data_IF_377635934640
#
_entry.id   IF_377635934640
#
_cell.length_a   1.000
_cell.length_b   1.000
_cell.length_c   1.000
_cell.angle_alpha   90.00
_cell.angle_beta   90.00
_cell.angle_gamma   90.00
#
_symmetry.space_group_name_H-M   'P 1'
#
loop_
_entity.id
_entity.type
_entity.pdbx_description
1 polymer ?
#
# COMPACT_ATOMS: atom_id res chain seq x y z
N UNK A 1 21.68 7.32 5.62
CA UNK A 1 21.04 6.63 7.17
C UNK A 1 19.92 5.62 6.65
N UNK A 2 18.23 6.46 6.30
CA UNK A 2 17.35 6.06 5.95
C UNK A 2 17.32 4.77 5.08
N UNK A 3 18.33 4.80 4.14
CA UNK A 3 18.14 3.72 3.31
C UNK A 3 18.80 2.41 3.99
N UNK A 4 19.70 2.75 4.58
CA UNK A 4 20.63 1.28 4.99
C UNK A 4 19.68 0.57 6.14
N UNK A 5 19.00 1.96 7.01
CA UNK A 5 18.34 1.23 8.13
C UNK A 5 16.75 0.93 7.30
N UNK A 6 16.56 0.92 6.42
CA UNK A 6 15.01 0.77 5.53
C UNK A 6 15.51 -0.91 4.88
N UNK A 7 16.45 -1.12 4.67
CA UNK A 7 17.07 -2.78 4.03
C UNK A 7 17.09 -3.43 4.84
N UNK A 8 18.11 -3.13 6.16
CA UNK A 8 18.47 -3.58 7.25
C UNK A 8 16.74 -4.06 8.26
N UNK A 9 16.30 -3.11 8.13
CA UNK A 9 15.22 -3.59 9.04
C UNK A 9 13.76 -4.41 8.49
N UNK A 10 14.13 -3.81 7.40
CA UNK A 10 13.41 -5.23 6.09
C UNK A 10 13.25 -6.49 5.82
N UNK A 11 14.73 -6.58 5.69
CA UNK A 11 15.64 -7.93 5.69
C UNK A 11 15.54 -8.78 6.86
N UNK A 12 15.65 -8.31 8.00
CA UNK A 12 15.20 -8.65 9.68
C UNK A 12 13.67 -8.98 9.55
N UNK A 13 12.75 -8.38 9.11
CA UNK A 13 11.46 -8.40 9.34
C UNK A 13 11.12 -9.39 8.67
N UNK A 14 11.61 -9.56 7.50
CA UNK A 14 11.31 -10.39 6.10
C UNK A 14 11.71 -12.16 6.83
N UNK A 15 13.29 -12.57 7.66
CA UNK A 15 13.58 -12.98 8.30
C UNK A 15 12.99 -13.97 9.41
N UNK A 16 12.12 -12.70 9.96
CA UNK A 16 11.32 -13.13 11.49
C UNK A 16 9.83 -13.85 10.69
N UNK A 17 9.48 -12.52 9.91
CA UNK A 17 7.75 -13.31 9.71
C UNK A 17 8.07 -14.27 8.25
N UNK A 18 9.11 -15.15 8.33
CA UNK A 18 8.81 -16.21 6.74
C UNK A 18 8.02 -17.23 7.34
N UNK A 19 8.25 -17.47 8.65
CA UNK A 19 7.06 -18.85 8.77
C UNK A 19 5.68 -18.23 8.38
N UNK A 20 5.22 -16.97 8.70
CA UNK A 20 3.81 -16.58 8.76
C UNK A 20 4.11 -16.53 7.02
N UNK A 21 4.49 -16.00 6.59
CA UNK A 21 4.79 -16.15 5.05
C UNK A 21 4.61 -17.76 4.55
N UNK A 22 4.82 -18.65 5.01
CA UNK A 22 5.14 -19.74 4.58
C UNK A 22 3.58 -20.04 4.54
N UNK A 23 3.17 -19.77 5.67
CA UNK A 23 1.39 -20.27 6.09
C UNK A 23 0.44 -19.39 5.57
N UNK A 24 0.32 -18.44 5.13
CA UNK A 24 -0.19 -17.34 4.41
C UNK A 24 -0.02 -17.94 3.19
N UNK A 25 0.64 -18.21 2.48
CA UNK A 25 1.20 -18.89 1.15
C UNK A 25 0.49 -20.08 0.65
N UNK A 26 0.40 -21.15 1.40
CA UNK A 26 0.18 -22.58 1.73
C UNK A 26 -1.50 -22.42 1.78
N UNK A 27 -1.88 -21.34 2.89
CA UNK A 27 -3.45 -20.88 2.59
C UNK A 27 -3.96 -20.25 1.54
N UNK A 28 -3.25 -19.83 0.75
CA UNK A 28 -3.87 -19.03 -0.53
C UNK A 28 -3.94 -19.75 -1.82
N UNK A 29 -2.88 -20.95 -1.85
CA UNK A 29 -2.70 -22.06 -2.80
C UNK A 29 -4.03 -23.25 -2.43
N UNK A 30 -4.70 -23.39 -1.22
CA UNK A 30 -5.90 -24.05 -0.70
C UNK A 30 -7.17 -23.64 -1.18
N UNK A 31 -7.01 -22.06 -0.44
CA UNK A 31 -8.13 -21.68 -0.89
C UNK A 31 -8.71 -20.89 -2.74
N UNK A 32 -7.67 -20.90 -3.34
CA UNK A 32 -7.97 -20.41 -4.94
C UNK A 32 -7.06 -20.79 -5.68
N UNK A 33 -7.05 -21.22 -7.07
CA UNK A 33 -5.88 -21.11 -7.76
C UNK A 33 -5.26 -20.15 -8.37
N UNK A 34 -3.87 -20.19 -8.60
CA UNK A 34 -3.12 -19.29 -8.74
C UNK A 34 -1.74 -18.68 -8.36
N UNK A 35 -1.13 -17.73 -8.47
CA UNK A 35 0.12 -17.22 -7.63
C UNK A 35 -0.01 -16.96 -6.08
N UNK A 36 0.93 -17.08 -5.66
CA UNK A 36 0.46 -16.97 -4.18
C UNK A 36 0.64 -14.87 -4.05
N UNK A 37 2.08 -14.56 -5.08
CA UNK A 37 1.78 -13.19 -4.94
C UNK A 37 0.96 -12.65 -6.24
N UNK A 38 0.65 -11.56 -5.62
CA UNK A 38 0.22 -10.56 -7.02
C UNK A 38 1.31 -9.25 -7.16
N UNK A 39 1.24 -8.95 -8.03
CA UNK A 39 2.93 -7.96 -8.14
C UNK A 39 1.58 -6.97 -9.57
N UNK A 40 1.11 -5.90 -8.90
CA UNK A 40 0.66 -4.81 -9.54
C UNK A 40 1.71 -3.55 -10.26
N UNK A 41 1.41 -3.08 -11.28
CA UNK A 41 2.05 -1.91 -11.44
C UNK A 41 1.83 -0.82 -10.77
N UNK A 42 2.62 -0.13 -10.25
CA UNK A 42 2.80 1.28 -9.66
C UNK A 42 3.80 2.21 -10.25
N UNK A 43 3.54 3.71 -9.62
CA UNK A 43 4.12 4.75 -10.47
C UNK A 43 5.40 4.34 -9.04
N UNK A 44 6.46 4.71 -8.85
CA UNK A 44 7.63 5.05 -7.97
C UNK A 44 8.44 6.05 -8.40
N UNK A 45 9.14 6.31 -7.27
CA UNK A 45 10.35 7.46 -7.27
C UNK A 45 10.80 7.50 -8.73
N UNK A 46 11.03 9.08 -8.76
CA UNK A 46 11.23 9.59 -10.21
C UNK A 46 10.32 8.90 -11.88
N UNK A 47 9.35 9.24 -11.48
CA UNK A 47 8.26 8.58 -11.81
C UNK A 47 8.45 7.06 -13.03
N UNK A 48 9.10 6.51 -12.35
CA UNK A 48 9.52 4.92 -12.99
C UNK A 48 8.38 3.71 -12.38
N UNK A 49 8.01 3.29 -13.51
CA UNK A 49 7.00 1.95 -12.92
C UNK A 49 7.52 0.73 -12.54
N UNK A 50 7.45 0.32 -10.96
CA UNK A 50 7.79 -1.23 -10.40
C UNK A 50 6.46 -1.68 -9.90
N UNK A 51 7.46 -2.85 -9.49
CA UNK A 51 5.76 -3.80 -9.23
C UNK A 51 5.34 -4.13 -8.23
N UNK A 52 4.54 -3.74 -7.23
CA UNK A 52 4.23 -4.23 -6.51
C UNK A 52 4.28 -5.48 -5.60
N UNK A 53 4.99 -5.89 -5.04
CA UNK A 53 4.71 -7.41 -4.32
C UNK A 53 3.30 -7.02 -3.32
N UNK A 54 2.71 -8.16 -3.21
CA UNK A 54 1.68 -8.51 -1.99
C UNK A 54 1.14 -9.64 -2.12
N UNK A 55 0.84 -10.30 -1.10
CA UNK A 55 -0.49 -11.88 -1.25
C UNK A 55 -1.46 -11.08 -1.56
N UNK A 56 -1.96 -12.55 -2.79
CA UNK A 56 -3.11 -12.29 -3.21
C UNK A 56 -4.11 -12.70 -2.45
N UNK A 57 -5.50 -11.75 -2.27
CA UNK A 57 -6.32 -11.52 -1.70
C UNK A 57 -7.22 -11.66 -2.67
N UNK A 58 -7.11 -11.65 -4.27
CA UNK A 58 -8.57 -11.64 -4.73
C UNK A 58 -7.85 -12.45 -5.83
N UNK A 59 -9.41 -13.24 -6.40
CA UNK A 59 -9.52 -14.36 -7.54
C UNK A 59 -8.17 -13.71 -8.47
N UNK A 60 -7.88 -14.60 -9.50
CA UNK A 60 -6.89 -14.33 -10.88
C UNK A 60 -8.03 -13.49 -11.58
N UNK A 61 -7.34 -12.01 -12.27
CA UNK A 61 -8.16 -11.52 -13.11
C UNK A 61 -8.84 -10.36 -12.61
N UNK A 62 -9.27 -10.52 -11.27
CA UNK A 62 -10.15 -9.60 -10.43
C UNK A 62 -9.88 -7.94 -10.89
N UNK A 63 -8.79 -7.52 -11.78
CA UNK A 63 -8.25 -6.39 -11.86
C UNK A 63 -8.40 -6.20 -13.28
N UNK A 64 -8.99 -6.90 -14.09
CA UNK A 64 -9.71 -6.00 -15.11
C UNK A 64 -11.07 -5.51 -15.09
N UNK A 65 -11.69 -5.78 -13.79
CA UNK A 65 -12.55 -4.28 -13.74
C UNK A 65 -12.43 -3.55 -12.88
N UNK A 66 -13.21 -3.01 -12.03
CA UNK A 66 -12.60 -1.56 -11.50
C UNK A 66 -11.33 -1.68 -11.00
N UNK A 67 -10.50 -0.81 -10.90
CA UNK A 67 -9.18 -0.07 -10.23
C UNK A 67 -9.39 -0.16 -8.57
N UNK A 68 -10.76 0.69 -8.11
CA UNK A 68 -11.23 0.80 -6.53
C UNK A 68 -11.71 -0.34 -6.45
N UNK A 69 -11.69 -0.32 -5.06
CA UNK A 69 -12.13 -2.00 -4.14
C UNK A 69 -13.55 -1.36 -3.35
N UNK A 70 -14.68 -0.97 -3.61
CA UNK A 70 -15.44 -0.91 -2.43
C UNK A 70 -16.42 -1.28 -1.75
N UNK A 71 -16.64 -0.92 -0.69
CA UNK A 71 -16.88 -1.86 0.88
C UNK A 71 -16.02 -2.89 1.45
N UNK A 72 -16.66 -3.21 2.42
CA UNK A 72 -15.90 -4.36 2.99
C UNK A 72 -16.30 -6.39 2.73
N UNK A 73 -17.46 -6.09 1.59
CA UNK A 73 -17.48 -7.20 1.13
C UNK A 73 -17.75 -7.44 -0.38
N UNK A 74 -16.64 -7.45 -1.16
CA UNK A 74 -15.93 -7.23 -2.41
C UNK A 74 -16.26 -8.55 -3.25
N UNK A 75 -17.10 -9.44 -3.96
CA UNK A 75 -17.11 -10.79 -4.56
C UNK A 75 -15.86 -11.07 -5.07
N UNK A 76 -14.84 -10.16 -5.45
CA UNK A 76 -13.89 -10.50 -6.09
C UNK A 76 -12.81 -11.35 -5.28
N UNK A 77 -12.79 -11.20 -3.85
CA UNK A 77 -11.83 -10.98 -2.46
C UNK A 77 -12.74 -12.59 -2.45
N UNK A 78 -10.97 -13.40 -2.19
CA UNK A 78 -11.34 -14.98 -2.01
C UNK A 78 -11.57 -14.72 -0.10
N UNK A 79 -11.96 -16.17 0.37
CA UNK A 79 -11.93 -16.58 2.02
C UNK A 79 -10.96 -16.21 2.98
N UNK A 80 -9.45 -16.91 2.30
CA UNK A 80 -8.24 -16.37 3.01
C UNK A 80 -7.91 -15.28 2.34
N UNK A 81 -8.31 -13.72 1.45
CA UNK A 81 -7.70 -12.84 0.85
C UNK A 81 -8.50 -12.26 2.32
N UNK A 82 -10.12 -12.61 2.44
CA UNK A 82 -10.84 -11.76 3.50
C UNK A 82 -9.76 -11.57 4.81
N UNK A 83 -9.58 -12.37 5.23
CA UNK A 83 -8.41 -12.45 6.81
C UNK A 83 -7.31 -11.42 6.02
N UNK A 84 -6.56 -12.14 5.44
CA UNK A 84 -5.30 -11.37 4.98
C UNK A 84 -5.43 -10.18 4.58
N UNK A 85 -6.61 -9.14 4.33
CA UNK A 85 -6.65 -7.89 4.28
C UNK A 85 -7.14 -7.26 5.32
N UNK A 86 -8.22 -8.09 6.28
CA UNK A 86 -8.25 -7.49 7.41
C UNK A 86 -7.25 -6.93 8.31
N UNK A 87 -6.39 -8.19 8.31
CA UNK A 87 -5.21 -7.84 9.24
C UNK A 87 -4.07 -6.99 8.15
N UNK A 88 -3.81 -6.59 7.14
CA UNK A 88 -3.28 -5.63 6.49
C UNK A 88 -1.65 -6.95 6.22
N UNK A 89 -2.20 -8.18 6.06
CA UNK A 89 -1.07 -9.13 6.04
C UNK A 89 -0.48 -9.05 4.37
N UNK A 90 -1.58 -8.81 3.31
CA UNK A 90 -1.38 -8.48 1.56
C UNK A 90 -0.21 -7.72 1.74
N UNK A 91 -0.19 -6.58 2.35
CA UNK A 91 1.26 -5.66 2.43
C UNK A 91 2.34 -5.97 2.42
N UNK A 92 2.81 -7.47 3.54
CA UNK A 92 3.69 -7.21 4.18
C UNK A 92 4.78 -8.21 2.67
N UNK A 93 4.25 -8.31 1.89
CA UNK A 93 5.31 -8.51 1.06
C UNK A 93 5.83 -7.26 -0.17
N UNK A 94 5.74 -6.37 0.49
CA UNK A 94 6.30 -4.97 -0.19
C UNK A 94 7.81 -4.81 0.62
N UNK A 95 8.27 -5.41 1.78
CA UNK A 95 9.54 -5.31 2.12
C UNK A 95 10.48 -6.19 1.31
N UNK A 96 9.96 -6.88 -0.05
CA UNK A 96 10.73 -7.29 -0.83
C UNK A 96 11.10 -5.70 -1.98
N UNK A 97 9.88 -5.32 -1.29
CA UNK A 97 10.18 -3.30 -2.61
C UNK A 97 11.23 -3.45 -2.28
N UNK A 98 11.32 -2.91 -0.63
CA UNK A 98 11.98 -2.33 0.13
C UNK A 98 13.45 -2.38 0.08
N UNK A 99 13.96 -3.75 0.38
CA UNK A 99 15.03 -4.46 -0.09
C UNK A 99 15.37 -4.05 -1.57
N UNK A 100 14.54 -4.28 -1.94
CA UNK A 100 15.28 -4.42 -3.66
C UNK A 100 15.02 -2.54 -4.06
N UNK A 101 14.66 -2.27 -3.32
CA UNK A 101 14.77 -0.53 -3.64
C UNK A 101 13.96 0.35 -4.38
N UNK A 102 12.76 -0.29 -4.59
CA UNK A 102 11.62 0.11 -5.23
C UNK A 102 10.74 1.15 -4.21
N UNK A 103 10.99 0.63 -2.83
CA UNK A 103 10.21 1.01 -1.95
C UNK A 103 10.71 1.59 -0.84
N UNK A 104 10.43 2.28 0.36
CA UNK A 104 10.95 2.76 1.80
C UNK A 104 10.32 2.28 2.88
N UNK A 105 9.99 2.01 3.67
CA UNK A 105 9.27 1.66 4.79
C UNK A 105 8.66 3.22 5.19
N UNK A 106 9.23 4.01 5.10
CA UNK A 106 8.03 5.44 5.10
C UNK A 106 8.00 6.34 3.96
N UNK A 107 7.23 6.75 3.55
CA UNK A 107 6.77 7.71 2.26
C UNK A 107 5.82 7.50 1.48
N UNK A 108 5.54 8.23 0.60
CA UNK A 108 3.81 8.28 0.01
C UNK A 108 3.80 6.82 -0.85
N UNK A 109 2.14 6.58 -0.81
CA UNK A 109 1.82 5.33 -0.87
C UNK A 109 1.75 5.29 -2.70
N UNK A 110 2.28 4.27 -3.28
CA UNK A 110 2.40 3.93 -4.48
C UNK A 110 1.21 4.47 -5.15
N UNK A 111 0.85 4.93 -6.38
CA UNK A 111 -0.37 4.94 -7.27
C UNK A 111 -0.18 4.50 -8.19
N UNK A 112 -1.23 4.20 -8.83
CA UNK A 112 -1.78 3.35 -10.33
C UNK A 112 -1.21 4.22 -11.40
N UNK A 113 -0.99 4.46 -12.46
CA UNK A 113 -0.44 4.74 -13.39
C UNK A 113 -1.68 5.57 -14.12
N UNK A 114 -2.55 4.92 -14.14
CA UNK A 114 -4.04 5.69 -14.26
C UNK A 114 -4.70 6.97 -13.35
N UNK A 115 -4.41 7.05 -11.99
CA UNK A 115 -4.35 7.81 -11.51
C UNK A 115 -3.03 9.10 -11.10
N UNK A 116 -1.88 8.89 -11.12
CA UNK A 116 -0.96 9.84 -11.40
C UNK A 116 -0.88 10.69 -12.45
N UNK A 117 -1.56 10.07 -13.89
CA UNK A 117 -1.97 10.97 -14.98
C UNK A 117 -2.78 12.22 -14.53
N UNK A 118 -3.24 12.30 -13.75
CA UNK A 118 -4.52 13.53 -13.19
C UNK A 118 -4.02 14.24 -12.54
N UNK A 119 -2.32 14.11 -12.64
CA UNK A 119 -1.61 14.70 -11.28
C UNK A 119 -0.98 16.01 -11.89
N UNK A 120 -0.92 17.27 -11.46
CA UNK A 120 -0.61 18.32 -11.94
C UNK A 120 0.81 18.42 -11.57
N UNK A 121 2.05 19.07 -12.23
CA UNK A 121 3.01 19.13 -12.49
C UNK A 121 3.50 19.25 -10.85
N UNK A 122 2.99 20.17 -10.00
CA UNK A 122 3.84 20.08 -8.71
C UNK A 122 3.38 18.89 -7.82
N UNK A 123 1.89 18.58 -8.07
CA UNK A 123 1.73 17.18 -7.84
C UNK A 123 2.68 15.88 -7.73
N UNK A 124 3.03 16.23 -9.05
CA UNK A 124 4.67 15.34 -9.27
C UNK A 124 5.40 14.87 -8.45
N UNK A 125 5.85 16.09 -7.67
CA UNK A 125 6.58 16.34 -6.85
C UNK A 125 6.86 15.26 -5.54
N UNK A 126 5.45 14.73 -5.66
CA UNK A 126 5.56 13.23 -4.92
C UNK A 126 6.37 12.45 -5.12
N UNK A 127 6.74 12.00 -6.20
CA UNK A 127 7.63 11.07 -7.09
C UNK A 127 9.03 11.26 -6.91
N UNK A 128 9.47 12.76 -5.85
CA UNK A 128 10.85 12.88 -5.97
C UNK A 128 11.42 11.99 -4.31
N UNK A 129 10.59 11.51 -3.78
CA UNK A 129 11.09 10.24 -2.93
C UNK A 129 10.60 8.73 -3.11
N UNK A 130 11.25 8.04 -2.46
CA UNK A 130 10.49 6.71 -2.67
C UNK A 130 9.10 5.90 -1.99
N UNK A 131 8.53 5.56 -2.95
CA UNK A 131 7.01 5.57 -2.10
C UNK A 131 7.28 4.45 -0.80
N UNK A 132 6.09 4.66 0.55
CA UNK A 132 6.32 3.95 1.52
C UNK A 132 5.25 2.68 1.54
N UNK A 133 5.69 2.06 2.99
CA UNK A 133 4.63 0.85 3.15
C UNK A 133 3.59 1.57 3.89
N UNK A 134 4.12 2.29 4.62
CA UNK A 134 3.50 3.29 5.72
C UNK A 134 3.66 5.22 5.01
N UNK A 135 2.31 5.90 5.57
CA UNK A 135 2.39 7.01 5.26
C UNK A 135 1.54 7.97 6.31
N UNK A 136 1.60 9.29 5.92
CA UNK A 136 0.38 10.17 6.94
C UNK A 136 -0.73 9.96 6.08
N UNK A 137 -0.64 10.10 4.87
CA UNK A 137 -2.48 9.40 4.49
C UNK A 137 -3.07 8.40 4.65
N UNK A 138 -2.28 7.26 5.06
CA UNK A 138 -2.84 5.89 5.17
C UNK A 138 -3.60 5.86 6.69
N UNK A 139 -2.48 6.37 7.28
CA UNK A 139 -3.09 6.85 8.35
C UNK A 139 -4.30 7.73 8.67
N UNK A 140 -4.67 8.43 8.29
CA UNK A 140 -5.49 9.76 7.98
C UNK A 140 -6.60 8.57 7.43
N UNK A 141 -6.55 8.21 6.25
CA UNK A 141 -7.64 7.74 5.40
C UNK A 141 -8.35 6.81 5.43
N UNK A 142 -7.80 5.89 6.18
CA UNK A 142 -7.86 4.45 6.75
C UNK A 142 -8.96 3.83 6.64
N UNK A 143 -9.89 4.98 6.59
CA UNK A 143 -11.98 4.19 6.50
C UNK A 143 -11.73 4.77 4.90
N UNK A 144 -11.05 4.56 4.16
CA UNK A 144 -11.34 5.38 2.79
C UNK A 144 -12.09 4.35 1.90
N UNK A 145 -12.63 2.87 2.07
CA UNK A 145 -13.47 2.73 1.43
C UNK A 145 -14.75 2.45 2.18
N UNK A 146 -14.63 2.92 3.24
CA UNK A 146 -16.57 3.19 3.18
C UNK A 146 -16.56 4.86 3.39
N UNK A 147 -15.56 5.66 2.69
CA UNK A 147 -16.19 7.05 2.37
C UNK A 147 -16.49 6.82 0.88
N UNK A 148 -15.71 5.96 0.06
CA UNK A 148 -16.03 5.50 -1.32
C UNK A 148 -17.48 4.70 -1.16
N UNK A 149 -18.09 3.48 -0.67
CA UNK A 149 -19.14 2.73 -0.67
C UNK A 149 -20.36 4.06 -0.62
N UNK A 150 -19.98 5.29 0.51
CA UNK A 150 -20.99 5.95 0.53
C UNK A 150 -21.32 7.30 -0.52
N UNK A 151 -20.54 7.38 -1.73
CA UNK A 151 -20.43 8.26 -2.82
C UNK A 151 -21.33 7.53 -3.99
N UNK A 152 -21.94 8.77 -4.59
CA UNK A 152 -22.77 7.89 -5.78
C UNK A 152 -21.98 7.67 -6.72
N UNK A 153 -20.59 8.41 -7.11
CA UNK A 153 -19.71 8.04 -8.04
C UNK A 153 -18.37 7.75 -7.60
N UNK A 154 -18.22 6.71 -7.04
CA UNK A 154 -16.45 5.96 -6.28
C UNK A 154 -15.47 7.00 -6.48
N UNK A 155 -15.31 6.59 -8.07
CA UNK A 155 -14.35 7.12 -8.91
C UNK A 155 -14.05 8.35 -9.17
N UNK A 156 -15.08 9.08 -9.16
CA UNK A 156 -14.69 10.54 -9.09
C UNK A 156 -14.60 11.11 -7.75
N UNK A 157 -15.15 10.92 -6.89
CA UNK A 157 -14.91 10.93 -4.98
C UNK A 157 -13.43 10.57 -5.23
N UNK A 158 -13.36 9.56 -5.19
CA UNK A 158 -11.83 9.44 -5.07
C UNK A 158 -10.36 10.50 -5.66
N UNK A 159 -10.92 10.74 -7.23
CA UNK A 159 -10.37 11.64 -8.11
C UNK A 159 -10.13 13.07 -7.28
N UNK A 160 -11.16 13.24 -7.15
CA UNK A 160 -11.43 14.93 -7.19
C UNK A 160 -10.92 15.14 -5.33
N UNK A 161 -11.71 14.44 -4.30
CA UNK A 161 -11.32 14.47 -3.09
C UNK A 161 -10.63 13.40 -2.41
N UNK A 162 -10.07 12.43 -2.07
CA UNK A 162 -9.71 11.70 -1.35
C UNK A 162 -8.23 11.87 -2.18
N UNK A 163 -7.73 11.69 -3.15
CA UNK A 163 -6.47 11.88 -3.81
C UNK A 163 -6.10 12.93 -4.13
N UNK A 164 -6.98 14.02 -4.02
CA UNK A 164 -6.25 15.31 -3.44
C UNK A 164 -5.73 15.77 -1.94
N UNK A 165 -6.78 15.41 -0.91
CA UNK A 165 -6.41 15.37 -0.06
C UNK A 165 -5.42 14.52 0.94
N UNK A 166 -5.16 13.30 0.37
CA UNK A 166 -3.56 12.58 0.07
C UNK A 166 -2.56 13.18 -0.59
N UNK A 167 -2.58 13.35 -1.55
CA UNK A 167 -1.59 14.50 -2.54
C UNK A 167 -0.73 15.53 -1.37
N UNK A 168 -1.72 16.21 -0.72
CA UNK A 168 -1.46 17.27 0.43
C UNK A 168 -0.71 16.93 1.04
N UNK A 169 -1.09 15.91 1.94
CA UNK A 169 -0.17 15.32 2.68
C UNK A 169 0.83 14.81 2.55
N UNK A 170 0.96 14.30 1.00
CA UNK A 170 2.55 14.01 0.82
C UNK A 170 3.37 14.61 0.13
N UNK A 171 3.09 15.88 -0.31
CA UNK A 171 4.06 16.86 -0.48
C UNK A 171 4.10 17.59 0.86
N UNK A 172 3.24 17.65 1.89
CA UNK A 172 3.96 17.75 3.12
C UNK A 172 4.87 17.15 3.73
N UNK A 173 4.97 16.01 3.58
CA UNK A 173 5.69 14.63 4.20
C UNK A 173 6.82 14.91 3.22
N UNK A 174 7.05 14.87 1.89
CA UNK A 174 8.11 15.39 1.07
C UNK A 174 8.99 16.43 1.62
N UNK A 175 8.39 17.59 1.27
CA UNK A 175 9.47 18.70 2.58
C UNK A 175 9.40 18.84 3.74
N UNK A 176 8.89 17.54 5.11
CA UNK A 176 9.31 17.52 6.42
C UNK A 176 10.11 16.55 6.69
N UNK A 177 9.97 15.38 5.82
CA UNK A 177 10.62 13.97 6.39
C UNK A 177 11.95 13.68 6.60
N UNK A 178 12.14 13.20 7.63
CA UNK A 178 13.26 13.30 8.12
C UNK A 178 13.43 11.82 9.33
N UNK A 179 14.55 11.25 9.06
CA UNK A 179 14.83 9.58 9.71
C UNK A 179 13.72 10.02 10.83
N UNK A 180 14.09 10.80 11.91
CA UNK A 180 13.31 10.73 13.36
C UNK A 180 11.55 10.95 12.91
N UNK A 181 10.97 11.48 12.04
CA UNK A 181 10.15 11.65 11.33
C UNK A 181 9.22 10.08 11.08
N UNK A 182 10.01 9.95 10.34
CA UNK A 182 9.85 8.62 9.78
C UNK A 182 9.71 6.97 10.74
N UNK A 183 10.80 7.53 11.99
CA UNK A 183 10.44 6.24 12.83
C UNK A 183 9.14 6.66 13.75
N UNK A 184 8.76 8.11 13.95
CA UNK A 184 7.86 8.36 14.43
C UNK A 184 6.50 8.03 13.86
N UNK A 185 6.40 8.00 12.68
CA UNK A 185 5.15 7.64 11.37
C UNK A 185 5.52 5.58 11.69
N UNK A 186 5.95 5.22 11.79
CA UNK A 186 5.93 3.74 12.35
C UNK A 186 5.54 3.49 13.30
N UNK A 187 6.16 4.31 14.40
CA UNK A 187 5.40 3.68 15.70
C UNK A 187 3.80 4.49 15.86
N UNK A 188 3.32 5.35 15.19
CA UNK A 188 2.24 5.79 14.97
C UNK A 188 1.50 4.80 14.08
N UNK A 189 1.61 4.20 13.09
CA UNK A 189 1.09 3.22 12.30
C UNK A 189 0.70 1.65 13.37
N UNK A 190 1.65 1.56 14.04
CA UNK A 190 1.64 0.44 15.24
C UNK A 190 0.62 0.70 16.07
N UNK A 191 0.82 1.95 16.43
CA UNK A 191 -0.67 2.11 17.71
C UNK A 191 -2.03 2.30 16.78
N UNK A 192 -1.80 3.07 15.72
CA UNK A 192 -3.39 2.78 15.15
C UNK A 192 -3.62 1.69 15.35
N UNK A 193 -2.80 0.24 14.16
CA UNK A 193 -3.40 -0.77 14.09
C UNK A 193 -3.84 -1.96 15.32
N UNK A 194 -3.08 -1.51 16.63
CA UNK A 194 -3.48 -2.13 17.73
C UNK A 194 -4.53 -1.35 18.38
N UNK A 195 -4.58 -0.28 18.47
CA UNK A 195 -6.02 0.71 19.68
C UNK A 195 -7.08 0.69 18.89
N UNK A 196 -7.29 0.30 17.77
CA UNK A 196 -8.04 -0.08 17.08
C UNK A 196 -9.04 -1.28 17.09
N UNK A 197 -8.55 -2.28 17.28
CA UNK A 197 -8.62 -3.72 17.72
C UNK A 197 -9.60 -4.04 19.15
#
# INVERSE_FOLDING_TARGET
MKRLFDIIASGLALIVLSPLFLIIAIWIKLDSKGPVFYRQVRVGWKNKDFRIFKFRSMRVGADKGSLVTIGGHDPRVTKSGYFIRKFKFDELPQLINVVLGDMSLVGPRPEVRHYVDYWTPEQMHVLDVRPGITDPASIKFRNENELMEKAEDPEKYYIEIIMQAKIKLYLEYVEKHSFFYDIALIFKTFWVIVKER
#
